data_IF_925958742794
#
_entry.id   IF_925958742794
#
_cell.length_a   1.000
_cell.length_b   1.000
_cell.length_c   1.000
_cell.angle_alpha   90.00
_cell.angle_beta   90.00
_cell.angle_gamma   90.00
#
_symmetry.space_group_name_H-M   'P 1'
#
loop_
_entity.id
_entity.type
_entity.pdbx_description
1 polymer ?
#
# COMPACT_ATOMS: atom_id res chain seq x y z
N UNK A 1 -6.39 -66.66 0.11
CA UNK A 1 -5.02 -67.10 0.67
C UNK A 1 -4.63 -67.01 -1.21
N UNK A 2 -3.88 -66.75 -1.71
CA UNK A 2 -3.59 -66.05 -2.78
C UNK A 2 -2.47 -67.33 -3.89
N UNK A 3 -2.15 -67.04 -5.12
CA UNK A 3 -1.45 -68.31 -5.67
C UNK A 3 -2.72 -69.15 -6.81
N UNK A 4 -2.62 -69.05 -7.90
CA UNK A 4 -1.11 -69.49 -9.21
C UNK A 4 -0.96 -69.12 -10.49
N UNK A 5 -0.24 -68.28 -10.93
CA UNK A 5 0.38 -67.74 -12.29
C UNK A 5 -0.33 -68.97 -13.51
N UNK A 6 -0.37 -68.32 -14.79
CA UNK A 6 1.15 -68.11 -15.77
C UNK A 6 0.95 -66.96 -16.75
N UNK A 7 2.09 -66.46 -17.52
CA UNK A 7 2.23 -65.76 -18.64
C UNK A 7 1.97 -66.36 -19.69
N UNK A 8 1.52 -65.73 -20.89
CA UNK A 8 2.02 -65.90 -22.00
C UNK A 8 1.33 -64.59 -22.67
N UNK A 9 1.90 -63.31 -23.40
CA UNK A 9 1.13 -62.46 -24.49
C UNK A 9 1.60 -63.21 -26.12
N UNK A 10 1.79 -62.56 -27.17
CA UNK A 10 1.30 -61.16 -27.14
C UNK A 10 0.32 -61.30 -28.58
N UNK A 11 -0.42 -59.95 -28.98
CA UNK A 11 -0.49 -59.35 -30.24
C UNK A 11 -1.26 -59.43 -31.55
N UNK A 12 -2.15 -59.28 -32.02
CA UNK A 12 -2.42 -58.49 -33.23
C UNK A 12 -3.60 -57.35 -33.45
N UNK A 13 -3.16 -56.58 -34.51
CA UNK A 13 -4.30 -55.98 -35.09
C UNK A 13 -5.35 -54.54 -34.32
N UNK A 14 -4.97 -53.21 -35.20
CA UNK A 14 -5.82 -52.19 -34.83
C UNK A 14 -6.87 -52.15 -36.15
N UNK A 15 -7.87 -51.92 -35.32
CA UNK A 15 -8.91 -51.64 -37.05
C UNK A 15 -9.16 -50.29 -37.29
N UNK A 16 -9.29 -49.93 -38.47
CA UNK A 16 -9.91 -48.96 -39.20
C UNK A 16 -11.08 -49.05 -39.53
N UNK A 17 -12.27 -47.96 -40.05
CA UNK A 17 -12.71 -47.04 -39.54
C UNK A 17 -14.36 -46.53 -39.79
N UNK A 18 -14.59 -45.81 -39.27
CA UNK A 18 -15.82 -44.91 -39.26
C UNK A 18 -16.82 -45.66 -39.78
N UNK A 19 -18.21 -45.70 -38.72
CA UNK A 19 -19.76 -45.30 -39.59
C UNK A 19 -20.32 -43.91 -38.68
N UNK A 20 -20.74 -42.94 -38.93
CA UNK A 20 -21.80 -41.94 -38.43
C UNK A 20 -22.15 -41.92 -37.17
N UNK A 21 -22.38 -40.65 -36.52
CA UNK A 21 -23.09 -39.99 -35.04
C UNK A 21 -24.07 -39.23 -35.49
N UNK A 22 -25.19 -39.42 -35.15
CA UNK A 22 -26.57 -38.51 -35.60
C UNK A 22 -26.17 -37.38 -34.74
N UNK A 23 -26.69 -36.37 -35.67
CA UNK A 23 -27.11 -34.66 -35.42
C UNK A 23 -27.00 -34.36 -33.89
N UNK A 24 -26.44 -34.03 -33.62
CA UNK A 24 -26.16 -33.12 -31.68
C UNK A 24 -27.33 -31.66 -32.09
N UNK A 25 -27.94 -31.26 -31.08
CA UNK A 25 -29.38 -30.42 -31.10
C UNK A 25 -28.86 -29.21 -31.24
N UNK A 26 -29.54 -28.34 -31.92
CA UNK A 26 -30.48 -26.75 -32.37
C UNK A 26 -28.97 -25.88 -31.56
N UNK A 27 -28.53 -24.74 -32.27
CA UNK A 27 -27.97 -23.90 -31.70
C UNK A 27 -28.79 -23.23 -30.56
N UNK A 28 -27.00 -22.63 -29.74
CA UNK A 28 -27.97 -22.18 -28.37
C UNK A 28 -28.29 -20.71 -28.78
N UNK A 29 -29.70 -20.02 -28.62
CA UNK A 29 -29.65 -18.45 -29.24
C UNK A 29 -28.62 -17.23 -28.97
N UNK A 30 -28.43 -16.70 -29.91
CA UNK A 30 -27.06 -15.88 -29.76
C UNK A 30 -27.73 -14.53 -28.97
N UNK A 31 -26.64 -14.52 -28.03
CA UNK A 31 -26.59 -13.64 -26.85
C UNK A 31 -27.41 -11.93 -27.74
N UNK A 32 -28.45 -10.98 -27.38
CA UNK A 32 -28.61 -9.92 -27.62
C UNK A 32 -27.73 -8.86 -27.15
N UNK A 33 -27.23 -8.05 -28.60
CA UNK A 33 -25.80 -6.94 -28.97
C UNK A 33 -26.35 -6.02 -27.74
N UNK A 34 -25.74 -6.16 -26.58
CA UNK A 34 -25.52 -5.07 -25.89
C UNK A 34 -24.82 -4.00 -26.41
N UNK A 35 -25.90 -2.94 -26.78
CA UNK A 35 -25.45 -1.43 -27.18
C UNK A 35 -23.92 -0.87 -26.30
N UNK A 36 -23.29 -0.64 -26.44
CA UNK A 36 -22.02 0.03 -26.33
C UNK A 36 -22.49 1.20 -25.32
N UNK A 37 -22.52 1.43 -23.99
CA UNK A 37 -22.62 2.48 -23.60
C UNK A 37 -22.13 3.80 -24.39
N UNK A 38 -22.78 4.79 -24.45
CA UNK A 38 -22.54 6.12 -25.26
C UNK A 38 -20.85 6.63 -25.13
N UNK A 39 -20.14 6.55 -25.32
CA UNK A 39 -18.72 7.77 -24.76
C UNK A 39 -19.11 8.86 -23.74
N UNK A 40 -18.88 9.26 -23.00
CA UNK A 40 -18.80 10.14 -22.40
C UNK A 40 -18.74 11.32 -22.83
N UNK A 41 -19.53 12.77 -23.12
CA UNK A 41 -19.26 13.88 -24.00
C UNK A 41 -18.63 14.81 -23.67
N UNK A 42 -17.14 14.03 -22.86
CA UNK A 42 -15.81 14.41 -23.01
C UNK A 42 -14.89 13.29 -22.42
N UNK A 43 -14.10 12.39 -23.25
CA UNK A 43 -13.50 11.56 -23.20
C UNK A 43 -12.16 12.33 -22.67
N UNK A 44 -11.28 12.12 -21.21
CA UNK A 44 -10.27 12.40 -21.10
C UNK A 44 -9.27 12.70 -22.66
N UNK A 45 -8.69 13.97 -22.54
CA UNK A 45 -7.85 13.80 -23.73
C UNK A 45 -6.15 12.66 -24.25
N UNK A 46 -6.55 11.83 -24.51
CA UNK A 46 -5.37 11.21 -25.26
C UNK A 46 -4.19 11.89 -25.31
N UNK A 47 -3.14 11.17 -24.39
CA UNK A 47 -1.68 11.65 -24.56
C UNK A 47 -1.11 12.24 -25.99
N UNK A 48 -1.52 12.00 -26.88
CA UNK A 48 -1.11 12.37 -28.29
C UNK A 48 -2.16 13.83 -28.37
N UNK A 49 -3.66 14.01 -28.10
CA UNK A 49 -4.41 15.27 -28.24
C UNK A 49 -3.84 16.04 -27.29
N UNK A 50 -3.24 15.77 -25.89
CA UNK A 50 -2.61 16.83 -25.03
C UNK A 50 -1.27 17.03 -25.34
N UNK A 51 -0.77 16.44 -26.51
CA UNK A 51 0.93 16.77 -27.14
C UNK A 51 0.66 18.10 -28.08
N UNK A 52 -0.78 17.59 -29.01
CA UNK A 52 -0.99 18.77 -29.88
C UNK A 52 -1.60 19.67 -29.34
N UNK A 53 -2.64 20.36 -28.04
CA UNK A 53 -3.08 20.78 -27.51
C UNK A 53 -1.59 21.82 -26.89
N UNK A 54 -0.67 21.44 -26.56
CA UNK A 54 0.54 21.86 -26.00
C UNK A 54 1.47 22.29 -26.98
N UNK A 55 1.55 21.97 -28.52
CA UNK A 55 2.09 22.40 -29.47
C UNK A 55 1.51 23.84 -29.87
N UNK A 56 0.07 23.31 -30.12
CA UNK A 56 -1.22 24.63 -30.33
C UNK A 56 -0.87 25.87 -28.85
N UNK A 57 -0.71 25.84 -28.22
CA UNK A 57 -0.71 26.57 -27.32
C UNK A 57 0.71 27.61 -27.97
N UNK A 58 1.66 27.09 -28.07
CA UNK A 58 2.93 27.82 -28.14
C UNK A 58 3.75 27.91 -26.88
N UNK A 59 4.94 29.00 -27.31
CA UNK A 59 5.69 28.65 -26.21
C UNK A 59 5.56 30.26 -25.27
N UNK A 60 4.62 29.94 -23.90
CA UNK A 60 4.34 30.60 -22.86
C UNK A 60 5.60 31.94 -22.61
N UNK A 61 4.87 33.06 -22.97
CA UNK A 61 5.82 34.28 -22.53
C UNK A 61 5.96 34.18 -21.30
N UNK A 62 7.27 35.26 -21.19
CA UNK A 62 8.01 35.03 -19.41
C UNK A 62 7.30 35.15 -18.45
N UNK A 63 6.40 36.31 -18.92
CA UNK A 63 5.21 36.40 -17.74
C UNK A 63 4.38 35.43 -17.38
N UNK A 64 3.68 34.48 -18.35
CA UNK A 64 3.04 33.26 -18.37
C UNK A 64 3.82 32.41 -17.42
N UNK A 65 5.34 32.39 -17.95
CA UNK A 65 5.99 31.15 -16.90
C UNK A 65 6.15 31.35 -15.76
N UNK A 66 6.37 32.99 -15.42
CA UNK A 66 6.52 33.62 -14.08
C UNK A 66 5.42 33.19 -13.56
N UNK A 67 3.95 34.09 -13.69
CA UNK A 67 2.94 33.12 -13.37
C UNK A 67 2.46 31.78 -12.52
N UNK A 68 2.86 31.22 -14.10
CA UNK A 68 2.87 29.48 -13.36
C UNK A 68 3.80 28.88 -12.41
N UNK A 69 4.69 29.54 -12.27
CA UNK A 69 5.30 29.05 -11.25
C UNK A 69 5.29 29.37 -9.98
N UNK A 70 4.65 30.82 -9.94
CA UNK A 70 4.17 30.95 -8.65
C UNK A 70 2.94 30.26 -8.07
N UNK A 71 1.80 30.14 -9.06
CA UNK A 71 0.71 28.40 -9.10
C UNK A 71 1.73 27.95 -8.62
N UNK A 72 2.61 26.93 -8.84
CA UNK A 72 2.33 25.85 -8.59
C UNK A 72 3.67 25.98 -7.24
N UNK A 73 3.95 27.29 -7.01
CA UNK A 73 5.11 27.64 -5.43
C UNK A 73 3.84 27.82 -4.51
N UNK A 74 2.55 28.58 -5.33
CA UNK A 74 1.07 28.46 -4.06
C UNK A 74 0.77 27.31 -3.37
N UNK A 75 0.58 26.54 -4.84
CA UNK A 75 -0.05 25.36 -4.44
C UNK A 75 0.88 24.28 -3.78
N UNK A 76 2.05 24.24 -4.09
CA UNK A 76 3.25 23.63 -3.23
C UNK A 76 2.95 23.84 -1.35
N UNK A 77 3.03 25.18 -1.44
CA UNK A 77 2.91 25.63 -0.13
C UNK A 77 1.47 25.53 0.38
N UNK A 78 0.17 25.75 -0.21
CA UNK A 78 -1.03 24.95 -0.04
C UNK A 78 -1.10 23.37 1.09
N UNK A 79 -0.38 22.83 0.12
CA UNK A 79 -0.08 21.56 0.49
C UNK A 79 0.58 21.47 1.53
N UNK A 80 1.69 22.03 1.74
CA UNK A 80 2.24 21.98 2.62
C UNK A 80 1.71 22.42 3.88
N UNK A 81 1.13 23.37 3.85
CA UNK A 81 -0.03 24.20 5.08
C UNK A 81 -1.18 22.87 5.61
N UNK A 82 -1.70 22.45 4.69
CA UNK A 82 -2.28 20.99 4.99
C UNK A 82 -1.59 20.03 5.63
N UNK A 83 -0.69 19.70 4.99
CA UNK A 83 0.04 18.96 5.48
C UNK A 83 0.70 19.15 7.43
N UNK A 84 0.76 20.61 7.67
CA UNK A 84 0.81 20.23 8.90
C UNK A 84 -0.27 20.63 9.76
N UNK A 85 -1.33 21.13 9.00
CA UNK A 85 -2.55 21.48 9.82
C UNK A 85 -3.60 20.54 10.38
N UNK A 86 -3.93 19.49 9.57
CA UNK A 86 -4.74 18.06 9.83
C UNK A 86 -5.48 17.73 8.74
N UNK A 87 -5.68 19.38 8.06
CA UNK A 87 -7.18 19.78 7.14
C UNK A 87 -7.86 18.66 6.35
N UNK A 88 -8.82 18.71 6.03
CA UNK A 88 -9.46 17.70 4.87
C UNK A 88 -8.79 17.79 3.71
N UNK A 89 -8.85 18.74 2.78
CA UNK A 89 -8.07 19.56 1.91
C UNK A 89 -6.80 18.46 1.71
N UNK A 90 -5.78 18.48 2.72
CA UNK A 90 -5.22 17.01 2.77
C UNK A 90 -5.34 15.84 2.57
N UNK A 91 -6.66 15.66 2.70
CA UNK A 91 -7.12 14.14 2.07
C UNK A 91 -7.67 13.91 0.76
N UNK A 92 -7.41 14.64 -0.21
CA UNK A 92 -7.70 15.17 -1.50
C UNK A 92 -6.40 14.71 -2.31
N UNK A 93 -5.05 15.28 -1.52
CA UNK A 93 -3.64 15.35 -2.00
C UNK A 93 -3.13 14.08 -1.96
N UNK A 94 -3.84 13.21 -1.40
CA UNK A 94 -3.10 11.68 -0.44
C UNK A 94 -3.42 10.90 -1.45
N UNK A 95 -2.99 9.49 -1.16
CA UNK A 95 -3.13 8.33 -2.19
C UNK A 95 -4.68 7.82 -1.34
N UNK A 96 -5.16 7.70 -1.69
CA UNK A 96 -6.14 6.66 -1.14
C UNK A 96 -6.32 5.47 -0.20
N UNK A 97 -4.98 4.95 0.37
CA UNK A 97 -4.79 4.87 1.65
C UNK A 97 -4.16 5.32 2.52
N UNK A 98 -4.62 6.52 2.23
CA UNK A 98 -3.76 7.34 3.60
C UNK A 98 -5.02 8.65 3.85
N UNK A 99 -6.22 7.98 3.48
CA UNK A 99 -7.19 8.94 3.45
C UNK A 99 -7.81 8.53 4.48
N UNK A 100 -8.81 9.92 5.24
CA UNK A 100 -9.28 9.28 6.44
C UNK A 100 -9.46 9.85 7.17
N UNK A 101 -10.34 10.46 8.59
CA UNK A 101 -9.61 10.74 9.72
C UNK A 101 -9.12 9.75 10.73
N UNK A 102 -9.98 8.71 10.78
CA UNK A 102 -8.82 7.45 11.69
C UNK A 102 -7.87 7.01 11.36
N UNK A 103 -7.52 7.12 10.07
CA UNK A 103 -6.10 6.99 9.18
C UNK A 103 -5.15 8.29 9.80
N UNK A 104 -5.10 9.20 9.41
CA UNK A 104 -5.06 10.71 10.22
C UNK A 104 -4.53 10.49 11.92
N UNK A 105 -5.87 9.95 12.85
CA UNK A 105 -5.45 10.00 14.52
C UNK A 105 -4.33 8.56 14.53
N UNK A 106 -4.45 7.56 13.62
CA UNK A 106 -3.54 6.51 13.91
C UNK A 106 -1.84 7.14 13.49
N UNK A 107 -1.52 7.71 12.30
CA UNK A 107 -0.59 8.81 12.00
C UNK A 107 -0.14 9.56 13.30
N UNK A 108 -1.12 10.60 14.02
CA UNK A 108 -0.48 10.78 14.66
C UNK A 108 -0.25 10.20 16.66
N UNK A 109 -0.62 8.62 16.82
CA UNK A 109 -0.81 8.17 17.45
C UNK A 109 0.66 7.54 17.01
N UNK A 110 1.13 7.40 15.84
CA UNK A 110 2.49 6.82 15.49
C UNK A 110 3.61 7.51 15.53
N UNK A 111 3.51 9.10 15.30
CA UNK A 111 4.42 9.72 15.18
C UNK A 111 4.87 10.30 16.60
N UNK A 112 3.56 10.41 17.45
CA UNK A 112 3.70 11.11 18.47
C UNK A 112 4.96 10.00 19.91
N UNK A 113 5.57 9.08 19.19
CA UNK A 113 6.10 8.02 20.56
C UNK A 113 7.47 7.94 19.52
N UNK A 114 8.30 8.04 20.23
CA UNK A 114 9.61 7.03 19.89
C UNK A 114 9.75 5.45 19.87
N UNK A 115 10.00 5.18 18.20
CA UNK A 115 10.25 3.91 17.79
C UNK A 115 11.23 2.75 17.99
N UNK A 116 11.62 2.00 18.28
CA UNK A 116 12.87 0.87 18.15
C UNK A 116 12.92 0.53 16.79
N UNK A 117 11.75 0.24 15.73
CA UNK A 117 12.31 0.01 14.26
C UNK A 117 12.89 0.56 13.63
N UNK A 118 12.69 2.11 14.06
CA UNK A 118 13.52 2.78 12.87
C UNK A 118 14.62 2.72 13.22
N UNK A 119 15.71 2.49 14.04
CA UNK A 119 16.97 1.77 14.17
C UNK A 119 16.94 0.31 13.46
N UNK A 120 15.97 -0.06 13.17
CA UNK A 120 16.40 -1.52 12.80
C UNK A 120 17.23 -1.64 11.68
N UNK A 121 17.13 -1.01 10.66
CA UNK A 121 18.12 -0.91 9.54
C UNK A 121 19.34 -0.40 9.78
N UNK A 122 19.87 0.42 10.69
CA UNK A 122 20.74 0.90 11.10
C UNK A 122 21.76 -0.11 12.30
N UNK A 123 20.87 -1.28 13.20
CA UNK A 123 21.32 -1.97 13.92
C UNK A 123 21.76 -3.34 12.54
N UNK A 124 20.65 -3.57 11.81
CA UNK A 124 20.99 -4.80 10.69
C UNK A 124 22.37 -4.35 10.29
N UNK A 125 22.47 -2.96 9.55
CA UNK A 125 23.85 -3.32 8.86
C UNK A 125 25.03 -2.73 9.40
N UNK A 126 24.76 -2.32 10.77
CA UNK A 126 25.73 -2.59 11.89
C UNK A 126 26.70 -3.98 12.26
N UNK A 127 24.97 -4.78 12.03
CA UNK A 127 25.43 -6.12 12.40
C UNK A 127 26.22 -6.84 11.36
N UNK A 128 25.95 -6.27 10.04
CA UNK A 128 26.41 -7.30 8.68
C UNK A 128 27.81 -6.71 8.69
N UNK A 129 28.25 -5.34 9.12
CA UNK A 129 29.57 -5.43 8.61
C UNK A 129 30.63 -5.98 10.09
N UNK A 130 29.80 -5.64 11.22
CA UNK A 130 30.60 -6.87 12.65
C UNK A 130 30.54 -8.26 11.77
N UNK A 131 29.44 -9.20 11.03
CA UNK A 131 29.48 -10.00 10.39
C UNK A 131 30.57 -10.67 9.88
N UNK A 132 31.98 -9.80 9.92
CA UNK A 132 32.84 -10.85 8.92
C UNK A 132 34.10 -10.81 10.02
N UNK A 133 33.82 -10.88 11.39
CA UNK A 133 34.55 -11.44 12.41
C UNK A 133 34.57 -13.12 12.23
N UNK A 134 34.62 -13.45 13.79
CA UNK A 134 34.94 -15.09 14.44
C UNK A 134 33.63 -15.70 14.04
N UNK A 135 33.53 -16.81 13.98
CA UNK A 135 32.26 -17.82 14.12
C UNK A 135 31.80 -17.63 15.27
N UNK A 136 32.14 -17.62 16.51
CA UNK A 136 31.15 -17.19 17.83
C UNK A 136 30.54 -15.48 17.50
N UNK A 137 31.21 -14.78 17.08
CA UNK A 137 30.98 -13.72 16.98
C UNK A 137 29.62 -13.35 15.88
N UNK A 138 29.77 -13.94 15.36
CA UNK A 138 28.55 -13.79 13.99
C UNK A 138 26.95 -14.69 14.53
N UNK A 139 27.49 -15.65 16.05
CA UNK A 139 26.65 -16.50 16.59
C UNK A 139 26.11 -15.64 17.56
N UNK A 140 26.72 -14.45 17.98
CA UNK A 140 26.03 -13.72 18.92
C UNK A 140 25.50 -12.75 18.68
N UNK A 141 26.16 -12.32 17.39
CA UNK A 141 25.05 -11.15 16.34
C UNK A 141 23.59 -11.96 15.65
N UNK A 142 23.71 -12.81 15.31
CA UNK A 142 22.40 -13.74 15.38
C UNK A 142 21.40 -13.35 16.12
N UNK A 143 22.20 -14.05 16.94
CA UNK A 143 21.32 -13.49 18.16
C UNK A 143 20.59 -12.56 18.84
N UNK A 144 21.82 -11.47 18.46
CA UNK A 144 20.89 -10.08 18.67
C UNK A 144 20.03 -9.59 17.92
N UNK A 145 20.36 -10.44 16.62
CA UNK A 145 19.36 -9.68 15.70
C UNK A 145 18.22 -10.42 15.92
N UNK A 146 17.81 -11.52 16.60
CA UNK A 146 16.57 -12.39 16.85
C UNK A 146 15.94 -11.66 18.09
N UNK A 147 16.61 -10.92 19.28
CA UNK A 147 16.56 -10.35 20.11
C UNK A 147 15.70 -8.79 19.85
N UNK A 148 16.84 -8.23 18.90
CA UNK A 148 15.96 -7.03 18.32
C UNK A 148 14.61 -7.14 17.56
N UNK A 149 14.61 -8.19 16.74
CA UNK A 149 13.35 -8.28 15.74
C UNK A 149 12.17 -8.64 17.13
N UNK A 150 12.62 -9.54 18.05
CA UNK A 150 11.48 -9.64 18.71
C UNK A 150 11.05 -8.52 19.84
N UNK A 151 12.22 -7.66 20.03
CA UNK A 151 11.79 -6.18 20.76
C UNK A 151 10.80 -5.45 19.88
N UNK A 152 11.06 -5.66 18.16
CA UNK A 152 9.88 -4.46 17.41
C UNK A 152 8.65 -5.07 17.49
N UNK A 153 8.54 -6.83 17.41
CA UNK A 153 7.49 -7.19 17.25
C UNK A 153 6.61 -7.06 18.90
N UNK A 154 7.58 -6.88 19.55
CA UNK A 154 6.43 -6.86 20.93
C UNK A 154 6.03 -4.86 21.24
N UNK A 155 6.98 -4.42 20.56
CA UNK A 155 6.68 -2.46 20.47
C UNK A 155 5.29 -2.80 19.62
N UNK A 156 5.75 -3.30 18.49
CA UNK A 156 4.17 -2.92 17.30
C UNK A 156 2.76 -4.13 18.06
N UNK A 157 2.89 -5.18 18.91
CA UNK A 157 1.57 -5.30 19.66
C UNK A 157 1.12 -4.36 20.73
N UNK A 158 2.05 -3.81 21.07
CA UNK A 158 1.39 -3.11 22.34
C UNK A 158 1.08 -1.47 21.84
N UNK A 159 1.28 -1.44 20.81
CA UNK A 159 1.02 -0.22 19.73
C UNK A 159 -0.07 -0.45 19.03
N UNK A 160 -0.06 -1.43 18.28
CA UNK A 160 -1.98 -1.76 17.61
C UNK A 160 -3.18 -2.28 18.89
N UNK A 161 -2.01 -2.36 20.36
CA UNK A 161 -3.42 -2.32 21.40
C UNK A 161 -3.59 -0.71 21.71
N UNK A 162 -2.85 0.34 21.72
CA UNK A 162 -3.25 1.57 22.13
C UNK A 162 -3.80 2.20 21.09
N UNK A 163 -3.63 1.57 19.59
CA UNK A 163 -4.30 2.30 18.51
C UNK A 163 -6.11 1.57 18.25
N UNK A 164 -5.91 0.54 19.02
CA UNK A 164 -7.42 -0.04 18.96
C UNK A 164 -7.96 1.04 20.17
N UNK A 165 -7.84 0.67 21.24
CA UNK A 165 -7.92 1.59 22.62
C UNK A 165 -8.52 2.89 22.14
N UNK A 166 -7.31 3.70 21.48
CA UNK A 166 -8.10 5.69 21.13
C UNK A 166 -8.67 5.74 19.80
N UNK A 167 -8.76 4.32 18.67
CA UNK A 167 -9.55 4.87 17.74
C UNK A 167 -10.94 4.28 17.87
N UNK A 168 -11.59 3.33 19.08
CA UNK A 168 -12.88 3.20 19.46
C UNK A 168 -13.36 4.05 20.59
N UNK A 169 -11.80 4.59 21.54
CA UNK A 169 -12.56 5.94 21.79
C UNK A 169 -13.06 6.94 21.50
N UNK A 170 -12.69 7.53 19.91
CA UNK A 170 -12.83 8.25 19.44
C UNK A 170 -13.89 8.27 18.22
N UNK A 171 -13.68 7.12 17.98
CA UNK A 171 -14.76 6.56 16.67
C UNK A 171 -15.37 5.17 16.63
N UNK A 172 -16.48 5.54 17.68
CA UNK A 172 -17.25 4.46 18.18
C UNK A 172 -17.96 3.87 16.89
N UNK A 173 -18.45 4.51 16.03
CA UNK A 173 -19.03 3.99 14.70
C UNK A 173 -18.15 4.27 13.59
N UNK A 174 -16.83 3.20 13.55
CA UNK A 174 -15.97 3.38 12.57
C UNK A 174 -16.32 2.66 11.57
N UNK A 175 -16.48 2.88 10.26
CA UNK A 175 -16.22 1.94 9.05
C UNK A 175 -15.33 1.24 8.47
N UNK A 176 -14.02 1.36 8.42
CA UNK A 176 -12.86 0.77 8.51
C UNK A 176 -12.57 -0.43 9.35
N UNK A 177 -11.72 -1.40 8.63
CA UNK A 177 -11.41 -2.44 9.33
C UNK A 177 -10.28 -2.06 10.02
N UNK A 178 -10.85 -2.64 11.55
CA UNK A 178 -9.25 -2.42 12.67
C UNK A 178 -7.80 -3.12 11.88
N UNK A 179 -8.01 -4.33 11.48
CA UNK A 179 -7.08 -4.97 10.78
C UNK A 179 -6.00 -3.93 9.99
N UNK A 180 -6.70 -3.29 8.86
CA UNK A 180 -6.31 -2.47 8.12
C UNK A 180 -5.54 -1.10 8.86
N UNK A 181 -6.22 -0.70 9.70
CA UNK A 181 -5.42 0.34 10.84
C UNK A 181 -4.50 -0.13 11.37
N UNK A 182 -4.68 -1.81 11.87
CA UNK A 182 -3.34 -2.36 12.35
C UNK A 182 -2.15 -2.28 11.54
N UNK A 183 -2.13 -2.84 10.25
CA UNK A 183 -1.11 -3.27 9.22
C UNK A 183 -0.41 -1.96 9.09
N UNK A 184 -1.26 -0.20 9.09
CA UNK A 184 -1.40 0.69 8.43
C UNK A 184 0.03 1.45 9.76
N UNK A 185 -0.46 0.65 10.75
CA UNK A 185 0.74 1.30 12.34
C UNK A 185 1.49 1.14 12.14
N UNK A 186 1.65 -0.41 12.26
CA UNK A 186 2.72 -1.13 11.80
C UNK A 186 4.02 -0.47 10.79
N UNK A 187 3.57 -0.52 9.61
CA UNK A 187 4.27 -0.09 8.29
C UNK A 187 4.80 1.17 8.75
N UNK A 188 3.96 2.29 9.09
CA UNK A 188 4.40 3.53 9.66
C UNK A 188 5.39 4.15 10.84
N UNK A 189 5.32 2.57 11.38
CA UNK A 189 6.58 2.28 12.81
C UNK A 189 7.67 1.92 12.66
N UNK A 190 7.59 1.24 11.45
CA UNK A 190 9.30 0.74 11.04
C UNK A 190 9.87 1.71 9.91
N UNK A 191 9.41 2.79 9.32
CA UNK A 191 9.77 3.64 8.40
C UNK A 191 10.63 4.75 9.51
N UNK A 192 11.91 5.31 9.55
CA UNK A 192 12.36 6.40 10.10
C UNK A 192 11.67 7.51 9.84
N UNK A 193 11.64 8.43 10.82
CA UNK A 193 10.33 9.49 10.58
C UNK A 193 10.61 10.18 9.29
N UNK A 194 11.92 10.85 9.30
CA UNK A 194 12.45 11.37 8.08
C UNK A 194 11.46 10.98 6.83
N UNK A 195 11.77 9.66 6.76
CA UNK A 195 11.10 9.41 5.15
C UNK A 195 9.78 8.69 5.09
N UNK A 196 8.83 9.28 6.27
CA UNK A 196 7.24 8.76 6.29
C UNK A 196 6.78 10.19 5.69
N UNK A 197 6.22 9.74 4.46
CA UNK A 197 5.36 10.38 3.61
C UNK A 197 3.79 10.30 3.83
N UNK A 198 3.58 10.66 4.64
CA UNK A 198 3.77 12.15 4.67
C UNK A 198 4.37 12.82 6.24
N UNK A 199 4.71 13.55 6.18
CA UNK A 199 5.46 13.73 7.01
C UNK A 199 5.06 13.83 8.65
N UNK A 200 5.32 13.70 9.54
CA UNK A 200 5.21 13.24 11.03
C UNK A 200 4.66 15.05 11.59
N UNK A 201 3.21 15.11 11.83
CA UNK A 201 2.97 16.25 12.70
C UNK A 201 3.10 16.23 13.63
N UNK A 202 3.11 15.37 14.55
CA UNK A 202 3.19 15.69 16.33
C UNK A 202 4.45 15.36 16.99
N UNK A 203 4.94 15.90 17.51
CA UNK A 203 6.16 16.13 18.43
C UNK A 203 5.99 14.64 19.65
N UNK A 204 7.08 13.81 19.91
CA UNK A 204 7.46 12.85 21.08
C UNK A 204 6.90 13.05 22.27
N UNK A 205 6.46 14.47 22.51
CA UNK A 205 5.91 14.87 24.01
C UNK A 205 4.39 15.25 23.62
N UNK A 206 3.82 14.63 22.57
CA UNK A 206 1.74 15.04 22.22
C UNK A 206 1.34 13.95 22.91
N UNK A 207 0.47 15.07 24.42
CA UNK A 207 -0.42 13.75 24.88
C UNK A 207 -1.63 13.62 24.20
N UNK A 208 -2.45 12.41 24.65
CA UNK A 208 -3.39 12.06 24.31
C UNK A 208 -5.10 12.99 23.42
N UNK A 209 -4.84 13.74 24.17
CA UNK A 209 -5.81 14.54 24.18
C UNK A 209 -5.46 15.75 22.88
N UNK A 210 -3.94 15.64 22.55
CA UNK A 210 -3.68 16.39 21.35
C UNK A 210 -4.06 15.92 19.95
N UNK A 211 -4.01 14.35 20.27
CA UNK A 211 -3.60 13.72 19.00
C UNK A 211 -5.56 13.93 18.24
N UNK A 212 -5.24 13.97 16.93
CA UNK A 212 -6.71 14.11 15.91
C UNK A 212 -7.39 15.65 16.12
N UNK A 213 -6.32 16.50 16.83
CA UNK A 213 -7.14 18.19 16.68
C UNK A 213 -6.60 18.87 15.65
N UNK A 214 -7.42 19.11 14.92
CA UNK A 214 -7.14 19.83 13.68
C UNK A 214 -7.11 20.98 14.02
N UNK A 215 -5.82 21.71 13.78
CA UNK A 215 -5.87 23.37 14.36
C UNK A 215 -6.54 23.97 13.62
N UNK A 216 -7.42 24.48 13.75
CA UNK A 216 -8.29 24.88 12.98
C UNK A 216 -7.86 26.65 12.97
#
# INVERSE_FOLDING_TARGET
MAKKSVQAAPETEEPKPVSATDKKGKATPKRPNQSKARPPVNPPLTNKEKREAAKKAGPLTKEQKKQAREDVRAERARIAEGQWKGDPLFDKYHLPRDRGAERLLVRDIVDSRWSIGQYYMFAAFAILILSTGSVQLQSYLFIALLVLTAAIVIESVLLTRRVKRIVLRRFPKTTQRMGGLYWYAIQRGIMPRSMRNPRARMSYKATEDDLGKIVK
#
